data_IF_327095718359
#
_entry.id   IF_327095718359
#
_cell.length_a   1.000
_cell.length_b   1.000
_cell.length_c   1.000
_cell.angle_alpha   90.00
_cell.angle_beta   90.00
_cell.angle_gamma   90.00
#
_symmetry.space_group_name_H-M   'P 1'
#
loop_
_entity.id
_entity.type
_entity.pdbx_description
1 polymer ?
#
# COMPACT_ATOMS: atom_id res chain seq x y z
N UNK A 1 10.61 20.14 -1.95
CA UNK A 1 10.54 19.00 -1.01
C UNK A 1 11.49 18.71 0.12
N UNK A 2 11.00 18.46 1.55
CA UNK A 2 11.93 18.08 2.50
C UNK A 2 11.46 16.78 2.56
N UNK A 3 12.02 15.85 2.85
CA UNK A 3 12.22 14.46 2.87
C UNK A 3 13.15 13.75 4.29
N UNK A 4 12.05 13.64 4.85
CA UNK A 4 12.35 13.07 6.51
C UNK A 4 12.19 11.07 6.45
N UNK A 5 13.32 11.05 6.94
CA UNK A 5 13.46 9.65 6.69
C UNK A 5 14.14 9.04 8.44
N UNK A 6 13.12 8.55 8.82
CA UNK A 6 12.85 7.96 10.22
C UNK A 6 13.32 6.34 10.35
N UNK A 7 14.48 5.99 9.94
CA UNK A 7 15.17 4.49 9.90
C UNK A 7 15.60 3.73 11.19
N UNK A 8 14.93 3.24 11.45
CA UNK A 8 14.61 2.60 13.08
C UNK A 8 15.37 0.73 12.97
N UNK A 9 15.36 0.61 11.35
CA UNK A 9 15.77 -0.97 11.38
C UNK A 9 17.68 -0.78 11.66
N UNK A 10 18.33 0.17 12.04
CA UNK A 10 19.60 -0.43 12.46
C UNK A 10 19.31 -0.61 13.87
N UNK A 11 18.66 0.07 14.47
CA UNK A 11 18.16 -0.24 16.14
C UNK A 11 17.94 -1.85 16.25
N UNK A 12 17.23 -2.27 15.51
CA UNK A 12 16.57 -3.38 15.60
C UNK A 12 17.65 -4.06 15.34
N UNK A 13 18.41 -4.01 14.19
CA UNK A 13 19.64 -5.13 13.65
C UNK A 13 20.89 -5.05 14.54
N UNK A 14 21.04 -4.22 15.82
CA UNK A 14 21.70 -4.41 17.36
C UNK A 14 21.51 -5.36 17.92
N UNK A 15 19.78 -5.24 18.06
CA UNK A 15 19.26 -5.87 19.21
C UNK A 15 18.90 -7.69 18.48
N UNK A 16 19.37 -7.81 17.29
CA UNK A 16 19.57 -8.97 16.52
C UNK A 16 21.21 -9.82 17.05
N UNK A 17 21.98 -8.47 17.49
CA UNK A 17 23.89 -9.07 17.64
C UNK A 17 23.38 -9.78 18.84
N UNK A 18 22.51 -9.42 20.04
CA UNK A 18 22.59 -10.33 21.16
C UNK A 18 21.93 -11.74 20.94
N UNK A 19 22.20 -12.54 20.16
CA UNK A 19 21.63 -13.87 19.89
C UNK A 19 20.52 -14.77 20.24
N UNK A 20 19.96 -13.64 21.48
CA UNK A 20 18.72 -14.49 21.86
C UNK A 20 17.70 -13.20 22.39
N UNK A 21 16.88 -12.71 20.96
CA UNK A 21 15.73 -11.86 21.64
C UNK A 21 14.63 -11.81 21.80
N UNK A 22 14.34 -11.47 23.39
CA UNK A 22 12.73 -11.82 23.66
C UNK A 22 11.57 -10.82 23.25
N UNK A 23 10.78 -11.52 23.84
CA UNK A 23 9.45 -10.64 24.04
C UNK A 23 9.78 -9.19 24.29
N UNK A 24 10.66 -9.15 25.49
CA UNK A 24 10.72 -7.98 25.92
C UNK A 24 11.64 -7.09 25.12
N UNK A 25 12.30 -7.53 24.78
CA UNK A 25 13.92 -6.78 23.70
C UNK A 25 12.91 -6.28 22.71
N UNK A 26 11.45 -6.92 21.82
CA UNK A 26 11.14 -5.97 20.84
C UNK A 26 9.89 -5.15 21.58
N UNK A 27 9.46 -4.88 22.68
CA UNK A 27 8.94 -4.19 23.78
C UNK A 27 9.30 -3.25 23.74
N UNK A 28 10.66 -3.05 24.52
CA UNK A 28 11.87 -2.16 24.22
C UNK A 28 12.18 -1.49 23.02
N UNK A 29 12.29 -2.07 21.84
CA UNK A 29 12.36 -1.74 20.72
C UNK A 29 11.51 -1.05 19.83
N UNK A 30 9.75 -0.99 20.65
CA UNK A 30 8.79 -0.23 20.16
C UNK A 30 8.67 0.15 20.62
N UNK A 31 8.64 1.04 22.21
CA UNK A 31 8.50 1.88 22.71
C UNK A 31 9.75 3.04 22.62
N UNK A 32 11.31 2.79 21.92
CA UNK A 32 11.45 3.38 21.50
C UNK A 32 11.27 4.77 20.48
N UNK A 33 10.52 4.20 19.97
CA UNK A 33 10.18 4.29 18.16
C UNK A 33 8.46 4.98 18.30
N UNK A 34 7.72 5.99 19.35
CA UNK A 34 6.39 5.58 19.36
C UNK A 34 5.91 5.98 17.87
N UNK A 35 6.21 7.06 17.51
CA UNK A 35 6.07 7.63 15.56
C UNK A 35 5.98 6.71 15.22
N UNK A 36 6.80 5.46 15.03
CA UNK A 36 6.78 4.17 13.89
C UNK A 36 5.38 3.49 14.62
N UNK A 37 5.44 3.51 16.15
CA UNK A 37 4.70 1.96 16.07
C UNK A 37 3.04 1.97 16.60
N UNK A 38 2.81 3.43 17.27
CA UNK A 38 1.68 3.51 17.43
C UNK A 38 0.35 3.61 16.76
N UNK A 39 0.91 3.78 15.47
CA UNK A 39 -0.20 3.90 14.12
C UNK A 39 -0.25 2.04 13.46
N UNK A 40 1.00 1.68 13.92
CA UNK A 40 1.25 0.45 12.98
C UNK A 40 0.39 -0.35 13.84
N UNK A 41 0.57 -0.36 15.97
CA UNK A 41 -0.07 -1.52 16.57
C UNK A 41 -1.26 -1.35 16.66
N UNK A 42 -2.06 0.21 16.47
CA UNK A 42 -3.30 0.54 16.44
C UNK A 42 -4.40 0.08 15.79
N UNK A 43 -3.53 -0.27 14.33
CA UNK A 43 -4.36 -0.44 12.85
C UNK A 43 -3.80 -1.33 12.17
N UNK A 44 -3.27 -1.77 12.30
CA UNK A 44 -2.14 -2.57 11.10
C UNK A 44 -1.74 -3.66 11.05
N UNK A 45 -1.80 -3.82 13.44
CA UNK A 45 -0.48 -5.28 13.56
C UNK A 45 -0.96 -5.48 14.96
N UNK A 46 -1.86 -6.16 15.29
CA UNK A 46 -2.36 -6.12 16.38
C UNK A 46 -1.55 -6.56 17.51
N UNK A 47 -1.05 -5.67 18.50
CA UNK A 47 0.49 -6.54 19.39
C UNK A 47 0.02 -7.16 20.33
N UNK A 48 -0.43 -8.08 19.95
CA UNK A 48 -0.32 -9.70 20.96
C UNK A 48 1.04 -10.35 21.53
N UNK A 49 1.15 -10.97 21.85
CA UNK A 49 1.94 -12.33 22.62
C UNK A 49 2.35 -12.91 21.80
N UNK A 50 1.06 -13.90 21.03
CA UNK A 50 1.49 -15.42 20.31
C UNK A 50 2.23 -14.59 19.00
N UNK A 51 1.85 -13.29 18.68
CA UNK A 51 2.13 -12.38 16.78
C UNK A 51 3.34 -12.34 17.14
N UNK A 52 4.15 -11.50 18.23
CA UNK A 52 5.12 -10.86 18.58
C UNK A 52 6.16 -12.52 18.30
N UNK A 53 5.82 -13.42 19.68
CA UNK A 53 6.41 -14.93 19.62
C UNK A 53 6.42 -15.61 17.83
N UNK A 54 5.38 -15.65 17.30
CA UNK A 54 5.62 -15.78 15.90
C UNK A 54 6.78 -14.84 15.12
N UNK A 55 6.75 -13.87 15.36
CA UNK A 55 7.96 -12.74 14.48
C UNK A 55 9.09 -12.76 14.88
N UNK A 56 9.62 -12.84 16.37
CA UNK A 56 10.25 -13.61 16.45
C UNK A 56 11.07 -14.48 16.12
N UNK A 57 10.79 -16.10 15.69
CA UNK A 57 10.81 -16.70 14.76
C UNK A 57 10.97 -17.16 13.53
N UNK A 58 10.46 -15.70 12.95
CA UNK A 58 10.61 -15.79 11.55
C UNK A 58 11.90 -14.62 10.97
N UNK A 59 12.22 -13.62 11.92
CA UNK A 59 13.34 -12.79 11.30
C UNK A 59 14.64 -13.03 11.32
N UNK A 60 14.89 -14.24 11.53
CA UNK A 60 16.42 -15.05 11.30
C UNK A 60 16.07 -15.58 9.70
N UNK A 61 15.33 -15.95 9.54
CA UNK A 61 15.26 -15.52 7.63
C UNK A 61 15.10 -14.48 7.24
N UNK A 62 14.72 -13.38 7.45
CA UNK A 62 14.61 -12.21 6.69
C UNK A 62 15.43 -11.44 6.93
N UNK A 63 16.60 -11.70 8.04
CA UNK A 63 17.54 -10.68 8.40
C UNK A 63 18.42 -10.30 7.53
N UNK A 64 19.17 -10.84 6.13
CA UNK A 64 19.33 -10.85 5.08
C UNK A 64 18.49 -9.62 4.46
N UNK A 65 17.75 -9.96 3.75
CA UNK A 65 16.49 -9.01 3.43
C UNK A 65 16.33 -7.79 3.91
N UNK A 66 16.18 -7.49 5.48
CA UNK A 66 16.21 -6.47 6.17
C UNK A 66 17.11 -5.78 6.03
N UNK A 67 18.81 -6.26 5.90
CA UNK A 67 19.88 -5.09 6.12
C UNK A 67 19.79 -4.59 4.47
N UNK A 68 19.49 -5.90 3.52
CA UNK A 68 19.53 -4.79 2.24
C UNK A 68 18.46 -3.59 2.02
N UNK A 69 17.63 -4.09 2.55
CA UNK A 69 16.18 -3.48 2.19
C UNK A 69 16.38 -1.64 3.34
N UNK A 70 17.52 -1.98 4.43
CA UNK A 70 18.02 -0.68 5.44
C UNK A 70 18.63 0.35 4.36
N UNK A 71 19.84 -0.64 4.08
CA UNK A 71 21.02 0.07 2.99
C UNK A 71 20.36 0.74 1.73
N UNK A 72 19.47 0.11 1.42
CA UNK A 72 18.80 0.53 -0.28
C UNK A 72 17.67 1.89 -0.07
N UNK A 73 16.67 1.50 0.73
CA UNK A 73 15.25 2.37 0.66
C UNK A 73 15.34 3.33 0.24
N UNK A 74 16.27 4.20 1.56
CA UNK A 74 16.33 5.79 1.81
C UNK A 74 16.71 6.34 0.18
N UNK A 75 18.07 5.42 -0.38
CA UNK A 75 18.18 6.15 -2.08
C UNK A 75 17.09 6.14 -2.72
N UNK A 76 15.93 4.86 -2.62
CA UNK A 76 15.19 4.66 -3.47
C UNK A 76 14.16 5.67 -3.41
N UNK A 77 13.94 5.85 -2.14
CA UNK A 77 13.13 6.94 -1.69
C UNK A 77 12.77 8.31 -2.26
N UNK A 78 14.70 8.56 -2.17
CA UNK A 78 14.96 9.83 -2.74
C UNK A 78 14.67 9.66 -4.06
N UNK A 79 15.25 8.94 -5.05
CA UNK A 79 14.73 8.68 -6.38
C UNK A 79 12.99 8.99 -6.33
N UNK A 80 12.53 8.13 -6.30
CA UNK A 80 11.19 7.73 -6.46
C UNK A 80 10.88 9.41 -6.22
N UNK A 81 10.57 9.82 -5.20
CA UNK A 81 10.31 11.39 -4.77
C UNK A 81 10.70 12.53 -5.53
N UNK A 82 12.15 12.30 -5.97
CA UNK A 82 12.03 13.32 -7.34
C UNK A 82 11.31 12.87 -8.07
N UNK A 83 11.29 11.40 -8.98
CA UNK A 83 10.41 11.18 -9.89
C UNK A 83 8.92 12.42 -9.95
N UNK A 84 8.26 11.98 -8.86
CA UNK A 84 7.08 12.47 -8.52
C UNK A 84 6.90 14.40 -8.49
N UNK A 85 8.21 14.94 -8.12
CA UNK A 85 8.43 16.54 -8.32
C UNK A 85 8.64 16.81 -9.95
N UNK A 86 9.68 15.72 -10.57
CA UNK A 86 10.04 16.21 -11.60
C UNK A 86 8.33 15.79 -12.55
N UNK A 87 7.78 14.48 -12.28
CA UNK A 87 6.68 14.23 -13.46
C UNK A 87 5.39 15.60 -13.26
N UNK A 88 4.81 15.75 -12.07
CA UNK A 88 4.03 16.02 -11.29
C UNK A 88 3.84 17.10 -10.70
N UNK A 89 5.07 17.40 -10.56
CA UNK A 89 5.25 19.10 -9.67
C UNK A 89 5.09 18.94 -7.93
N UNK A 90 4.82 17.56 -7.77
CA UNK A 90 4.50 17.46 -6.43
C UNK A 90 5.82 17.91 -5.44
N UNK A 91 5.44 18.84 -4.31
CA UNK A 91 6.23 19.50 -3.94
C UNK A 91 5.86 19.53 -2.36
N UNK A 92 5.04 18.46 -1.55
CA UNK A 92 5.15 18.61 -0.33
C UNK A 92 6.00 17.73 0.63
N UNK A 93 6.02 18.05 2.00
CA UNK A 93 7.19 17.26 2.93
C UNK A 93 6.54 16.10 3.17
N UNK A 94 7.21 15.17 2.88
CA UNK A 94 7.20 13.56 3.29
C UNK A 94 8.14 13.04 4.74
N UNK A 95 7.36 12.46 5.16
CA UNK A 95 8.17 11.46 6.33
C UNK A 95 7.56 10.16 5.87
N UNK A 96 9.21 9.64 6.00
CA UNK A 96 9.09 7.97 5.85
C UNK A 96 9.53 7.62 7.36
N UNK A 97 8.71 6.59 7.06
CA UNK A 97 9.33 6.00 8.94
C UNK A 97 9.23 4.25 8.09
N UNK A 98 10.54 3.95 8.67
CA UNK A 98 11.48 2.36 8.12
C UNK A 98 11.67 1.82 9.34
N UNK A 99 10.98 0.59 9.45
CA UNK A 99 11.36 -0.16 11.14
C UNK A 99 10.67 -1.62 10.60
N UNK A 100 11.27 -2.52 11.67
CA UNK A 100 10.85 -4.03 11.54
C UNK A 100 9.31 -3.96 12.47
N UNK A 101 8.41 -4.49 11.86
CA UNK A 101 7.09 -4.95 12.70
C UNK A 101 7.20 -6.24 13.12
N UNK A 102 5.82 -6.57 13.13
CA UNK A 102 5.55 -8.22 14.00
C UNK A 102 4.71 -8.67 12.41
N UNK A 103 5.25 -8.65 11.32
CA UNK A 103 4.66 -8.71 9.91
C UNK A 103 2.57 -8.77 9.88
N UNK A 104 2.61 -7.85 10.17
CA UNK A 104 1.54 -7.20 9.95
C UNK A 104 0.84 -6.34 8.44
N UNK A 105 1.42 -5.41 8.46
CA UNK A 105 1.06 -4.48 7.16
C UNK A 105 2.74 -4.98 6.21
N UNK A 106 3.16 -4.47 4.78
CA UNK A 106 4.09 -4.25 4.67
C UNK A 106 4.42 -2.85 4.50
N UNK A 107 3.42 -1.88 4.13
CA UNK A 107 3.71 -0.79 3.55
C UNK A 107 2.04 0.38 4.11
N UNK A 108 1.64 1.23 4.37
CA UNK A 108 0.81 2.18 4.84
C UNK A 108 1.05 3.21 4.81
N UNK A 109 0.28 4.37 4.52
CA UNK A 109 0.05 5.60 5.08
C UNK A 109 -0.39 6.01 6.06
N UNK A 110 -0.42 7.14 6.71
CA UNK A 110 -1.35 7.48 7.88
C UNK A 110 -2.59 7.67 7.92
N UNK A 111 -3.49 7.43 8.37
CA UNK A 111 -5.48 8.16 8.22
C UNK A 111 -5.17 9.68 8.24
N UNK A 112 -4.35 10.33 8.37
CA UNK A 112 -3.97 11.74 8.61
C UNK A 112 -4.25 12.17 6.94
N UNK A 113 -4.20 13.16 6.10
CA UNK A 113 -4.65 13.08 4.82
C UNK A 113 -3.08 13.57 4.29
N UNK A 114 -2.44 13.54 4.48
CA UNK A 114 -0.68 14.09 4.42
C UNK A 114 -0.12 13.75 5.14
N UNK A 115 1.21 12.81 4.85
CA UNK A 115 2.91 13.38 5.76
C UNK A 115 3.44 11.87 5.72
N UNK A 116 2.99 10.98 6.40
CA UNK A 116 3.78 10.09 6.63
C UNK A 116 3.79 8.48 6.45
N UNK A 117 4.28 7.61 5.66
CA UNK A 117 4.91 6.64 4.91
C UNK A 117 5.43 5.83 5.75
N UNK A 118 4.77 4.41 6.00
CA UNK A 118 4.94 3.69 6.70
C UNK A 118 5.59 2.23 5.63
N UNK A 119 7.07 1.66 5.87
CA UNK A 119 7.55 0.83 5.26
C UNK A 119 8.33 -0.15 6.79
N UNK A 120 7.70 -1.42 6.50
CA UNK A 120 7.84 -2.91 7.47
C UNK A 120 9.03 -3.07 6.65
N UNK A 121 9.96 -3.69 7.01
CA UNK A 121 11.49 -4.10 6.10
C UNK A 121 11.07 -5.77 5.79
N UNK A 122 10.36 -6.07 7.13
CA UNK A 122 10.17 -7.94 7.17
C UNK A 122 8.88 -8.36 6.04
N UNK A 123 8.36 -7.84 5.53
CA UNK A 123 7.23 -7.72 4.55
C UNK A 123 7.86 -7.29 3.14
N UNK A 124 9.18 -6.60 3.03
CA UNK A 124 9.45 -6.29 1.69
C UNK A 124 10.42 -7.09 0.79
N UNK A 125 10.11 -7.35 -0.38
CA UNK A 125 11.13 -7.68 -1.21
C UNK A 125 12.39 -7.15 -1.12
N UNK A 126 13.42 -7.35 -0.93
CA UNK A 126 15.03 -7.03 -1.42
C UNK A 126 14.96 -6.61 -2.42
N UNK A 127 14.54 -7.00 -3.27
CA UNK A 127 14.93 -6.28 -4.86
C UNK A 127 14.44 -5.17 -5.10
N UNK A 128 15.58 -4.83 -5.61
CA UNK A 128 15.47 -2.50 -6.08
C UNK A 128 14.07 -2.59 -6.79
N UNK A 129 13.69 -3.62 -7.46
CA UNK A 129 12.68 -2.66 -8.34
C UNK A 129 11.03 -3.18 -7.77
N UNK A 130 11.28 -3.98 -6.82
CA UNK A 130 9.97 -4.47 -5.54
C UNK A 130 9.68 -2.73 -5.14
N UNK A 131 10.79 -2.69 -4.10
CA UNK A 131 11.42 -0.96 -3.41
C UNK A 131 10.35 -0.21 -4.34
N UNK A 132 11.33 0.36 -5.27
CA UNK A 132 10.85 1.26 -6.34
C UNK A 132 9.25 1.00 -6.49
N UNK A 133 8.77 -0.09 -6.85
CA UNK A 133 7.26 -0.10 -6.83
C UNK A 133 6.31 0.61 -5.69
N UNK A 134 6.95 -0.08 -4.52
CA UNK A 134 5.81 0.24 -3.55
C UNK A 134 6.21 1.54 -2.81
N UNK A 135 7.27 2.07 -2.89
CA UNK A 135 7.46 3.51 -2.66
C UNK A 135 6.46 4.40 -3.52
N UNK A 136 6.74 3.94 -4.89
CA UNK A 136 5.91 4.93 -5.53
C UNK A 136 4.11 4.85 -5.66
N UNK A 137 3.93 3.62 -5.16
CA UNK A 137 2.30 2.96 -4.74
C UNK A 137 2.36 4.38 -3.34
N UNK A 138 2.62 4.27 -2.30
CA UNK A 138 2.72 5.06 -0.89
C UNK A 138 2.85 6.50 -1.04
N UNK A 139 3.47 7.37 -2.35
CA UNK A 139 3.63 8.53 -2.30
C UNK A 139 2.51 8.50 -3.14
N UNK A 140 1.81 7.54 -4.19
CA UNK A 140 0.56 7.72 -4.93
C UNK A 140 -0.63 8.12 -4.25
N UNK A 141 -0.68 7.36 -3.14
CA UNK A 141 -1.64 7.79 -1.73
C UNK A 141 -1.66 9.39 -1.31
N UNK A 142 -0.46 9.80 -1.13
CA UNK A 142 -0.29 11.19 -0.80
C UNK A 142 -0.52 12.24 -1.94
N UNK A 143 0.26 12.11 -3.37
CA UNK A 143 -0.15 12.47 -4.07
C UNK A 143 -1.76 12.68 -4.44
N UNK A 144 -2.22 12.00 -4.49
CA UNK A 144 -3.50 11.76 -5.16
C UNK A 144 -4.80 12.75 -3.87
N UNK A 145 -4.31 12.50 -2.16
CA UNK A 145 -4.84 13.07 -1.11
C UNK A 145 -4.33 14.49 -1.93
N UNK A 146 -3.66 14.93 -2.14
CA UNK A 146 -3.09 16.53 -2.41
C UNK A 146 -4.41 16.60 -3.55
N UNK A 147 -3.43 16.50 -4.87
CA UNK A 147 -4.84 16.46 -6.28
C UNK A 147 -6.01 16.72 -5.13
N UNK A 148 -6.63 15.59 -4.98
CA UNK A 148 -8.15 15.91 -4.37
C UNK A 148 -8.35 16.97 -3.49
N UNK A 149 -7.62 17.73 -2.52
CA UNK A 149 -7.41 18.53 -1.71
C UNK A 149 -7.64 20.34 -2.21
N UNK A 150 -6.27 20.03 -3.20
CA UNK A 150 -6.50 21.36 -4.30
C UNK A 150 -7.70 21.53 -4.97
N UNK A 151 -8.56 20.10 -5.65
CA UNK A 151 -9.72 20.27 -6.30
C UNK A 151 -10.89 20.40 -5.56
N UNK A 152 -11.04 20.87 -4.34
CA UNK A 152 -11.61 20.94 -3.09
C UNK A 152 -12.89 20.43 -2.49
N UNK A 153 -11.82 19.02 -2.23
CA UNK A 153 -12.40 17.81 -1.70
C UNK A 153 -12.97 18.23 0.03
N UNK A 154 -13.74 17.73 0.10
CA UNK A 154 -14.44 18.13 1.39
C UNK A 154 -14.21 16.44 2.75
N UNK A 155 -12.99 16.41 3.31
CA UNK A 155 -12.64 15.40 4.03
C UNK A 155 -13.71 14.83 5.04
N UNK A 156 -14.87 16.03 5.22
CA UNK A 156 -15.63 15.51 6.57
C UNK A 156 -17.02 14.80 6.32
N UNK A 157 -16.86 14.40 4.76
CA UNK A 157 -18.17 13.66 3.81
C UNK A 157 -17.28 12.67 3.56
N UNK A 158 -16.09 12.51 3.61
CA UNK A 158 -14.94 11.25 2.53
C UNK A 158 -15.91 10.06 3.41
N UNK A 159 -16.19 8.80 2.37
CA UNK A 159 -16.72 7.77 2.75
C UNK A 159 -15.35 6.76 2.50
N UNK A 160 -14.70 6.49 3.56
CA UNK A 160 -13.46 6.13 3.84
C UNK A 160 -13.89 4.66 4.15
N UNK A 161 -14.28 4.12 4.48
CA UNK A 161 -14.85 2.81 4.66
C UNK A 161 -16.16 2.11 3.33
N UNK A 162 -16.41 3.08 2.39
CA UNK A 162 -17.19 2.30 0.88
C UNK A 162 -16.23 1.85 0.13
N UNK A 163 -16.41 0.54 -0.32
CA UNK A 163 -15.61 -0.38 -1.36
C UNK A 163 -15.38 0.50 -2.61
N UNK A 164 -15.88 1.44 -3.24
CA UNK A 164 -15.68 1.38 -4.26
C UNK A 164 -14.92 3.03 -4.32
N UNK A 165 -14.47 3.63 -3.09
CA UNK A 165 -13.31 4.36 -2.57
C UNK A 165 -12.05 3.64 -2.42
N UNK A 166 -12.18 2.51 -1.85
CA UNK A 166 -11.30 1.37 -1.25
C UNK A 166 -10.39 1.38 -2.91
N UNK A 167 -11.49 0.67 -3.76
CA UNK A 167 -11.01 0.02 -5.11
C UNK A 167 -10.41 1.40 -5.73
N UNK A 168 -11.10 2.84 -6.38
CA UNK A 168 -10.78 3.91 -6.95
C UNK A 168 -9.42 4.13 -5.83
N UNK A 169 -8.51 4.39 -5.01
CA UNK A 169 -7.65 4.62 -4.08
C UNK A 169 -6.43 3.82 -4.55
N UNK A 170 -6.72 2.33 -4.83
CA UNK A 170 -5.70 1.60 -4.98
C UNK A 170 -5.56 1.42 -6.10
N UNK A 171 -6.67 1.89 -6.88
CA UNK A 171 -6.46 1.97 -8.67
C UNK A 171 -5.83 3.21 -9.03
N UNK A 172 -5.75 4.22 -8.40
CA UNK A 172 -4.87 5.55 -8.57
C UNK A 172 -3.43 5.21 -7.78
N UNK A 173 -3.36 4.49 -6.94
CA UNK A 173 -1.91 4.84 -6.23
C UNK A 173 -1.41 3.42 -7.46
N UNK A 174 -2.24 2.35 -8.03
CA UNK A 174 -1.09 1.71 -8.63
C UNK A 174 -0.61 2.01 -10.20
N UNK A 175 -1.71 2.79 -10.14
CA UNK A 175 -1.73 3.28 -11.93
C UNK A 175 -0.49 4.66 -11.56
N UNK A 176 -0.36 5.83 -10.21
CA UNK A 176 0.36 6.22 -10.57
C UNK A 176 2.06 5.25 -10.25
N UNK A 177 2.03 4.36 -9.27
CA UNK A 177 3.33 3.51 -9.28
C UNK A 177 3.05 3.33 -11.13
N UNK A 178 3.02 2.68 -11.44
CA UNK A 178 3.05 2.31 -13.00
C UNK A 178 3.51 3.64 -13.74
N UNK A 179 3.69 5.01 -13.67
CA UNK A 179 4.03 6.01 -14.22
C UNK A 179 5.53 6.47 -13.42
N UNK A 180 5.50 6.11 -12.21
CA UNK A 180 6.39 6.55 -12.12
C UNK A 180 7.78 5.32 -12.06
N UNK A 181 7.81 4.30 -11.56
CA UNK A 181 8.80 2.99 -11.85
C UNK A 181 8.64 2.53 -12.91
N UNK A 182 8.51 2.77 -14.11
CA UNK A 182 8.28 2.45 -15.20
C UNK A 182 9.71 0.75 -15.86
N UNK A 183 8.76 0.22 -16.78
CA UNK A 183 9.85 -0.60 -17.23
C UNK A 183 9.42 -1.91 -16.20
N UNK A 184 9.07 -2.46 -15.63
CA UNK A 184 8.80 -3.56 -15.15
C UNK A 184 7.62 -4.34 -15.14
N UNK A 185 7.66 -5.89 -15.36
CA UNK A 185 6.61 -6.88 -15.47
C UNK A 185 5.08 -5.71 -14.46
N UNK A 186 4.31 -6.37 -15.61
CA UNK A 186 2.80 -6.23 -14.83
C UNK A 186 2.35 -6.96 -13.42
N UNK A 187 2.75 -7.83 -13.31
CA UNK A 187 3.09 -8.24 -12.02
C UNK A 187 3.30 -7.79 -10.86
N UNK A 188 4.91 -7.29 -10.67
CA UNK A 188 5.46 -6.22 -9.98
C UNK A 188 4.06 -5.26 -9.10
N UNK A 189 3.91 -4.66 -10.41
CA UNK A 189 3.14 -3.15 -9.98
C UNK A 189 1.59 -4.08 -8.86
N UNK A 190 1.11 -5.79 -8.71
CA UNK A 190 0.55 -5.61 -7.38
C UNK A 190 1.16 -6.65 -6.85
N UNK A 191 2.07 -7.56 -6.78
CA UNK A 191 2.63 -8.36 -6.18
C UNK A 191 3.59 -7.58 -5.27
N UNK A 192 4.20 -7.11 -5.64
CA UNK A 192 5.65 -6.32 -5.62
C UNK A 192 6.55 -6.60 -4.88
N UNK A 193 6.70 -8.08 -6.13
CA UNK A 193 7.21 -9.36 -5.78
C UNK A 193 7.73 -9.90 -7.23
N UNK A 194 8.13 -10.82 -7.48
CA UNK A 194 9.09 -11.94 -9.03
C UNK A 194 7.72 -13.12 -8.33
N UNK A 195 7.26 -13.28 -7.64
CA UNK A 195 5.64 -14.44 -7.96
C UNK A 195 4.67 -14.10 -8.07
N UNK A 196 4.43 -12.71 -8.56
CA UNK A 196 3.03 -12.15 -8.80
C UNK A 196 2.49 -12.64 -10.31
N UNK A 197 3.61 -13.84 -10.97
CA UNK A 197 2.65 -13.70 -12.66
C UNK A 197 1.36 -14.77 -12.44
N UNK A 198 1.65 -15.66 -11.63
CA UNK A 198 0.13 -17.06 -11.26
C UNK A 198 -1.10 -15.61 -10.98
N UNK A 199 -0.82 -14.63 -10.21
CA UNK A 199 -1.71 -14.05 -9.55
C UNK A 199 -2.28 -13.41 -10.88
N UNK A 200 -1.11 -12.08 -11.63
CA UNK A 200 -1.64 -11.91 -12.76
C UNK A 200 -2.53 -12.57 -14.31
N UNK A 201 -2.23 -14.05 -13.99
CA UNK A 201 -2.81 -14.85 -15.28
C UNK A 201 -4.08 -15.39 -14.55
N UNK A 202 -4.29 -15.68 -12.75
CA UNK A 202 -5.77 -15.80 -12.33
C UNK A 202 -6.68 -14.79 -12.39
N UNK A 203 -5.60 -12.87 -12.79
CA UNK A 203 -6.75 -12.30 -12.70
C UNK A 203 -7.40 -11.71 -14.04
N UNK A 204 -6.72 -12.21 -15.22
CA UNK A 204 -6.68 -12.27 -16.36
C UNK A 204 -7.76 -12.89 -17.46
N UNK A 205 -7.74 -14.16 -16.77
CA UNK A 205 -8.67 -15.53 -17.14
C UNK A 205 -9.98 -15.07 -16.39
N UNK A 206 -9.97 -14.51 -15.38
CA UNK A 206 -11.39 -14.49 -14.48
C UNK A 206 -12.34 -13.04 -14.30
N UNK A 207 -11.28 -12.35 -15.07
CA UNK A 207 -11.81 -10.72 -14.66
C UNK A 207 -12.87 -10.39 -15.32
N UNK A 208 -14.28 -11.20 -16.27
CA UNK A 208 -15.64 -10.25 -15.68
C UNK A 208 -16.27 -11.37 -14.20
N UNK A 209 -16.01 -12.71 -14.44
CA UNK A 209 -16.00 -13.31 -12.66
C UNK A 209 -15.66 -12.36 -11.70
N UNK A 210 -14.42 -11.98 -11.59
CA UNK A 210 -13.86 -10.75 -10.58
C UNK A 210 -14.75 -10.11 -10.28
N UNK A 211 -15.40 -9.01 -11.83
CA UNK A 211 -16.08 -7.38 -11.36
C UNK A 211 -17.45 -7.89 -11.15
N UNK A 212 -18.16 -9.14 -11.66
CA UNK A 212 -19.62 -9.64 -11.66
C UNK A 212 -19.45 -10.20 -9.77
N UNK A 213 -18.49 -10.84 -9.43
CA UNK A 213 -18.68 -11.20 -8.26
C UNK A 213 -18.06 -9.81 -6.93
N UNK A 214 -17.60 -8.94 -7.35
CA UNK A 214 -17.52 -7.60 -6.40
C UNK A 214 -18.73 -7.19 -6.66
N UNK A 215 -19.23 -6.50 -7.79
CA UNK A 215 -20.49 -6.16 -7.84
C UNK A 215 -21.75 -6.30 -6.95
N UNK A 216 -21.65 -7.96 -6.60
CA UNK A 216 -22.76 -8.94 -5.75
C UNK A 216 -22.35 -8.47 -4.22
N UNK A 217 -21.23 -8.66 -3.85
CA UNK A 217 -21.05 -8.54 -2.62
C UNK A 217 -20.80 -6.93 -2.13
N UNK A 218 -20.65 -6.03 -3.03
CA UNK A 218 -21.11 -4.74 -3.24
C UNK A 218 -22.32 -4.21 -2.35
N UNK A 219 -23.42 -4.72 -3.66
CA UNK A 219 -24.79 -4.76 -3.43
C UNK A 219 -25.81 -5.65 -2.33
N UNK A 220 -25.32 -6.72 -1.69
CA UNK A 220 -25.37 -7.66 -0.76
C UNK A 220 -24.58 -6.78 0.72
N UNK A 221 -24.11 -5.66 0.61
CA UNK A 221 -23.89 -5.08 1.96
C UNK A 221 -22.59 -5.36 2.15
N UNK A 222 -21.62 -4.26 2.11
CA UNK A 222 -20.19 -4.62 2.59
C UNK A 222 -19.90 -4.76 3.65
N UNK A 223 -19.02 -5.78 4.42
CA UNK A 223 -18.25 -5.84 5.90
C UNK A 223 -17.22 -6.64 5.71
N UNK A 224 -16.22 -6.21 7.18
CA UNK A 224 -14.84 -6.29 6.86
C UNK A 224 -14.38 -7.93 6.49
N UNK A 225 -15.10 -8.52 6.62
CA UNK A 225 -14.50 -10.21 5.82
C UNK A 225 -14.51 -9.77 3.82
N UNK A 226 -15.43 -9.03 3.48
CA UNK A 226 -15.50 -8.59 2.28
C UNK A 226 -14.48 -7.71 1.61
N UNK A 227 -14.34 -7.00 2.81
CA UNK A 227 -12.48 -5.97 2.56
C UNK A 227 -11.13 -6.71 2.56
N UNK A 228 -11.58 -7.85 4.01
CA UNK A 228 -10.27 -8.58 3.57
C UNK A 228 -10.25 -9.56 2.08
N UNK A 229 -11.44 -10.00 1.73
CA UNK A 229 -11.39 -10.96 0.88
C UNK A 229 -10.88 -10.16 -0.58
N UNK A 230 -11.04 -8.98 -0.54
CA UNK A 230 -10.51 -8.14 -1.83
C UNK A 230 -9.34 -7.50 -1.60
N UNK A 231 -8.95 -6.78 -0.86
CA UNK A 231 -7.97 -5.93 -1.09
C UNK A 231 -6.35 -6.27 0.62
N UNK A 232 -6.87 -7.65 1.00
CA UNK A 232 -5.88 -8.11 1.76
C UNK A 232 -5.24 -9.37 1.33
N UNK A 233 -3.90 -9.61 1.81
CA UNK A 233 -3.19 -10.60 1.76
C UNK A 233 -4.00 -11.82 2.43
N UNK A 234 -4.66 -11.93 3.61
CA UNK A 234 -5.16 -12.63 3.99
C UNK A 234 -6.68 -13.57 3.44
N UNK A 235 -7.15 -12.06 2.11
CA UNK A 235 -7.73 -12.93 1.63
C UNK A 235 -8.13 -13.83 0.33
N UNK A 236 -8.94 -13.68 -0.08
CA UNK A 236 -8.58 -14.32 -2.04
C UNK A 236 -9.33 -16.04 -1.62
N UNK A 237 -9.86 -15.81 -0.69
CA UNK A 237 -10.95 -17.23 -1.14
C UNK A 237 -11.70 -17.60 -2.02
N UNK A 238 -12.47 -16.92 -2.45
CA UNK A 238 -13.80 -16.87 -3.79
C UNK A 238 -12.74 -17.67 -5.11
N UNK A 239 -11.35 -17.08 -5.60
CA UNK A 239 -10.59 -17.19 -6.42
C UNK A 239 -9.33 -17.87 -6.65
N UNK A 240 -9.03 -17.79 -4.90
CA UNK A 240 -7.59 -19.03 -4.90
C UNK A 240 -6.23 -17.54 -5.16
N UNK A 241 -6.84 -16.02 -4.98
CA UNK A 241 -6.16 -15.55 -5.27
C UNK A 241 -6.46 -13.92 -4.59
N UNK A 242 -5.39 -13.44 -3.67
CA UNK A 242 -5.60 -12.83 -2.62
C UNK A 242 -5.55 -11.07 -3.64
N UNK A 243 -5.94 -9.95 -3.12
CA UNK A 243 -6.06 -8.50 -3.61
C UNK A 243 -6.56 -8.02 -4.73
N UNK A 244 -7.75 -9.14 -5.48
CA UNK A 244 -7.95 -8.75 -6.80
C UNK A 244 -8.63 -7.08 -6.68
N UNK A 245 -8.78 -6.72 -5.63
CA UNK A 245 -9.56 -4.88 -5.74
C UNK A 245 -8.69 -4.47 -6.59
N UNK A 246 -6.97 -4.30 -5.95
CA UNK A 246 -6.22 -3.38 -6.93
C UNK A 246 -6.33 -3.65 -8.46
N UNK A 247 -6.54 -4.60 -8.82
CA UNK A 247 -6.48 -5.12 -10.02
C UNK A 247 -7.81 -4.43 -10.85
N UNK A 248 -8.93 -4.74 -10.18
CA UNK A 248 -10.16 -3.77 -9.97
C UNK A 248 -10.12 -2.33 -10.23
N UNK A 249 -9.50 -1.72 -9.35
CA UNK A 249 -9.50 -0.43 -8.99
C UNK A 249 -8.36 -0.23 -10.27
N UNK A 250 -6.87 -0.40 -10.75
CA UNK A 250 -6.19 0.33 -11.56
C UNK A 250 -7.03 -0.45 -13.28
N UNK A 251 -7.92 -1.46 -13.41
CA UNK A 251 -8.80 -0.87 -14.28
C UNK A 251 -9.82 -0.41 -14.62
N UNK A 252 -10.59 0.27 -13.41
CA UNK A 252 -11.27 1.52 -13.26
C UNK A 252 -10.52 2.71 -13.92
N UNK A 253 -9.19 2.65 -12.92
CA UNK A 253 -8.56 4.26 -13.15
C UNK A 253 -7.98 4.15 -14.69
N UNK A 254 -7.63 3.21 -15.33
CA UNK A 254 -7.21 3.07 -16.83
C UNK A 254 -8.50 3.65 -17.65
N UNK A 255 -9.92 3.23 -16.93
CA UNK A 255 -10.77 3.35 -18.02
C UNK A 255 -11.37 4.49 -17.97
N UNK A 256 -11.57 5.81 -16.50
CA UNK A 256 -11.51 6.96 -16.53
C UNK A 256 -10.54 7.64 -17.26
N UNK A 257 -9.50 7.19 -17.04
CA UNK A 257 -8.23 8.37 -18.05
C UNK A 257 -8.24 7.98 -19.31
N UNK A 258 -8.58 6.70 -19.74
CA UNK A 258 -8.90 6.74 -21.02
C UNK A 258 -10.25 7.45 -21.76
N UNK A 259 -11.04 7.72 -20.94
CA UNK A 259 -12.51 8.44 -20.96
C UNK A 259 -12.57 9.85 -21.16
N UNK A 260 -11.70 10.60 -19.72
CA UNK A 260 -11.89 11.61 -19.16
C UNK A 260 -10.47 12.45 -19.38
N UNK A 261 -9.26 11.65 -19.62
CA UNK A 261 -8.29 12.60 -19.29
C UNK A 261 -7.79 12.15 -18.15
N UNK A 262 -6.31 12.35 -17.59
CA UNK A 262 -5.58 11.88 -16.45
C UNK A 262 -6.26 12.63 -15.25
N UNK A 263 -5.71 13.98 -15.62
CA UNK A 263 -6.29 15.26 -14.94
C UNK A 263 -7.36 15.08 -13.85
N UNK A 264 -8.82 14.60 -14.72
CA UNK A 264 -9.95 14.61 -14.60
C UNK A 264 -10.09 13.06 -13.91
N UNK A 265 -9.64 12.17 -14.39
CA UNK A 265 -9.58 10.39 -13.48
C UNK A 265 -8.73 10.43 -12.17
N UNK A 266 -7.79 12.07 -11.90
CA UNK A 266 -7.11 12.20 -10.50
C UNK A 266 -8.21 12.76 -9.66
N UNK A 267 -9.19 13.69 -10.21
CA UNK A 267 -9.96 14.61 -9.50
C UNK A 267 -11.42 14.17 -9.40
N UNK A 268 -11.35 12.84 -10.16
CA UNK A 268 -12.72 12.68 -10.24
C UNK A 268 -13.87 12.48 -9.18
N UNK A 269 -12.67 11.58 -7.87
CA UNK A 269 -13.91 11.81 -6.27
C UNK A 269 -14.39 13.16 -6.19
N UNK A 270 -13.54 14.09 -6.13
CA UNK A 270 -14.43 15.52 -6.09
C UNK A 270 -15.83 16.19 -6.73
N UNK A 271 -15.22 15.96 -8.12
CA UNK A 271 -16.37 16.44 -9.02
C UNK A 271 -17.93 15.86 -9.29
N UNK A 272 -17.80 14.16 -9.12
CA UNK A 272 -18.43 13.56 -9.15
C UNK A 272 -19.01 12.13 -8.47
N UNK A 273 -20.26 11.53 -8.41
CA UNK A 273 -20.21 10.63 -7.11
C UNK A 273 -19.71 9.46 -8.07
N UNK A 274 -18.48 9.15 -7.46
CA UNK A 274 -17.50 7.70 -7.85
C UNK A 274 -18.55 6.91 -7.39
N UNK A 275 -19.23 6.32 -6.08
CA UNK A 275 -20.03 5.16 -6.11
C UNK A 275 -20.59 4.54 -7.66
N UNK A 276 -21.24 5.61 -7.77
CA UNK A 276 -22.47 5.19 -9.25
C UNK A 276 -21.60 4.92 -10.16
N UNK A 277 -20.30 5.51 -10.20
CA UNK A 277 -19.65 5.60 -11.55
C UNK A 277 -19.04 4.03 -11.48
N UNK A 278 -18.15 3.35 -10.23
CA UNK A 278 -17.37 2.65 -10.20
C UNK A 278 -18.79 1.28 -10.47
N UNK A 279 -19.70 1.47 -9.83
CA UNK A 279 -21.28 0.97 -9.90
C UNK A 279 -21.54 0.59 -11.34
N UNK A 280 -21.88 1.35 -12.37
CA UNK A 280 -21.98 1.56 -13.63
C UNK A 280 -20.94 0.96 -14.38
N UNK A 281 -19.56 1.09 -14.16
CA UNK A 281 -18.45 0.52 -14.63
C UNK A 281 -18.22 -1.08 -14.52
N UNK A 282 -18.80 -1.90 -12.93
CA UNK A 282 -18.89 -3.12 -13.23
C UNK A 282 -20.09 -3.30 -13.76
N UNK A 283 -20.86 -2.97 -14.24
CA UNK A 283 -22.11 -3.68 -14.61
C UNK A 283 -21.93 -3.61 -16.82
N UNK A 284 -20.54 -2.94 -16.78
CA UNK A 284 -19.89 -3.09 -18.45
C UNK A 284 -19.10 -4.44 -18.30
#
# INVERSE_FOLDING_TARGET
MNKMINNTIPSFLKLLESDDIGLHDLDKYYDMYPEAFEEYFNYHCPKTEERLSSAIKKYPEKLKDIRIISETLPSIIQEISEEYHIQFGFNIDLTFHLFVGGFGSNAFVERDIIGDIFLSAEKLSPEREHLRVIVAHEIGHIYHNFVLQESGMDWTKAQWTDAAVSLYREGVATYLSQRIAKGLSKSVYYSYDNDGDDWLYCYEEHKDHIKKHFLQDYVKGWTDEKEKEWFRLSGGTYFGCNRLGYFLGTSYMEYIVNTFGESEALTFWTKNNLKSSVMEWLQK
#
